data_IF_741579633105
#
_entry.id   IF_741579633105
#
_cell.length_a   1.000
_cell.length_b   1.000
_cell.length_c   1.000
_cell.angle_alpha   90.00
_cell.angle_beta   90.00
_cell.angle_gamma   90.00
#
_symmetry.space_group_name_H-M   'P 1'
#
loop_
_entity.id
_entity.type
_entity.pdbx_description
1 polymer ?
#
# COMPACT_ATOMS: atom_id res chain seq x y z
N UNK A 1 -2.22 -17.68 15.32
CA UNK A 1 -1.31 -17.31 14.67
C UNK A 1 -0.36 -16.08 14.45
N UNK A 2 0.62 -15.45 14.52
CA UNK A 2 1.09 -14.38 14.53
C UNK A 2 0.92 -13.90 12.29
N UNK A 3 0.56 -13.09 12.62
CA UNK A 3 0.73 -12.06 11.68
C UNK A 3 1.80 -12.38 10.76
N UNK A 4 1.86 -12.13 8.97
CA UNK A 4 3.25 -12.45 8.40
C UNK A 4 3.15 -10.34 8.21
N UNK A 5 4.49 -10.37 8.25
CA UNK A 5 5.29 -8.96 8.11
C UNK A 5 5.67 -8.49 6.66
N UNK A 6 5.21 -7.32 6.28
CA UNK A 6 5.86 -7.10 4.87
C UNK A 6 7.26 -6.45 5.06
N UNK A 7 8.24 -6.41 4.89
CA UNK A 7 9.17 -5.38 5.24
C UNK A 7 9.73 -4.83 3.40
N UNK A 8 9.21 -3.69 3.31
CA UNK A 8 9.52 -2.54 2.35
C UNK A 8 10.74 -1.81 2.55
N UNK A 9 11.66 -1.97 1.59
CA UNK A 9 12.69 -0.98 1.67
C UNK A 9 12.49 -0.38 0.33
N UNK A 10 12.77 1.11 0.63
CA UNK A 10 12.64 2.18 -0.55
C UNK A 10 13.70 3.10 -0.37
N UNK A 11 14.06 3.90 -1.36
CA UNK A 11 14.96 5.09 -0.90
C UNK A 11 15.19 5.96 0.13
N UNK A 12 13.88 5.98 0.77
CA UNK A 12 13.95 7.09 1.83
C UNK A 12 13.97 6.25 3.21
N UNK A 13 13.72 5.03 3.29
CA UNK A 13 14.16 4.03 4.55
C UNK A 13 13.50 2.70 4.23
N UNK A 14 13.04 2.11 5.48
CA UNK A 14 12.43 0.65 5.80
C UNK A 14 11.37 1.10 6.39
N UNK A 15 9.72 0.07 5.80
CA UNK A 15 8.50 0.04 6.37
C UNK A 15 8.54 -1.32 6.93
N UNK A 16 7.74 -1.52 7.83
CA UNK A 16 7.69 -3.09 8.25
C UNK A 16 5.66 -2.45 8.25
N UNK A 17 5.09 -3.31 7.64
CA UNK A 17 3.83 -3.79 7.43
C UNK A 17 3.04 -5.04 8.06
N UNK A 18 2.32 -5.06 9.44
CA UNK A 18 1.88 -6.41 9.75
C UNK A 18 0.44 -6.61 8.34
N UNK A 19 0.45 -8.06 8.42
CA UNK A 19 -0.32 -8.43 6.64
C UNK A 19 -1.78 -8.85 7.77
N UNK A 20 -3.32 -8.49 7.24
CA UNK A 20 -4.13 -9.14 8.10
C UNK A 20 -4.85 -10.10 7.78
N UNK A 21 -4.33 -11.39 7.11
CA UNK A 21 -4.32 -12.93 6.74
C UNK A 21 -5.68 -13.03 7.06
N UNK A 22 -5.89 -13.33 8.34
CA UNK A 22 -7.77 -13.66 8.44
C UNK A 22 -9.08 -13.16 8.42
N UNK A 23 -8.83 -11.89 8.36
CA UNK A 23 -9.26 -10.51 7.66
C UNK A 23 -10.04 -10.66 6.49
N UNK A 24 -8.34 -10.56 5.51
CA UNK A 24 -8.78 -10.19 4.14
C UNK A 24 -7.65 -11.27 3.39
N UNK A 25 -8.13 -12.40 3.32
CA UNK A 25 -6.97 -13.59 3.14
C UNK A 25 -6.68 -13.21 1.62
N UNK A 26 -7.63 -13.18 0.69
CA UNK A 26 -7.35 -12.76 -0.89
C UNK A 26 -6.56 -12.08 -1.43
N UNK A 27 -6.84 -10.50 -0.85
CA UNK A 27 -6.02 -9.70 -0.75
C UNK A 27 -4.50 -9.90 0.20
N UNK A 28 -4.40 -10.53 0.84
CA UNK A 28 -3.09 -10.62 2.03
C UNK A 28 -2.26 -11.49 0.78
N UNK A 29 -2.75 -12.49 0.40
CA UNK A 29 -2.30 -13.88 -0.26
C UNK A 29 -1.82 -13.12 -1.60
N UNK A 30 -2.63 -11.78 -2.44
CA UNK A 30 -2.25 -11.65 -3.61
C UNK A 30 -1.00 -10.51 -3.28
N UNK A 31 -0.90 -9.81 -2.45
CA UNK A 31 0.42 -8.53 -1.83
C UNK A 31 1.98 -9.75 -1.91
N UNK A 32 1.37 -10.70 -0.83
CA UNK A 32 2.76 -11.83 -0.82
C UNK A 32 2.73 -12.15 -2.16
N UNK A 33 2.05 -12.84 -2.81
CA UNK A 33 2.16 -13.23 -3.97
C UNK A 33 3.05 -12.31 -5.40
N UNK A 34 2.76 -11.29 -5.19
CA UNK A 34 3.25 -10.21 -6.06
C UNK A 34 4.49 -9.98 -5.41
N UNK A 35 4.68 -9.31 -3.95
CA UNK A 35 5.69 -9.30 -3.18
C UNK A 35 6.88 -10.49 -3.82
N UNK A 36 7.01 -11.78 -3.30
CA UNK A 36 7.97 -12.74 -3.44
C UNK A 36 8.43 -12.67 -4.99
N UNK A 37 7.45 -12.19 -5.84
CA UNK A 37 7.82 -12.58 -7.33
C UNK A 37 8.59 -11.62 -7.98
N UNK A 38 9.05 -10.29 -6.81
CA UNK A 38 9.85 -9.07 -7.30
C UNK A 38 8.99 -7.70 -7.98
N UNK A 39 7.59 -8.15 -8.29
CA UNK A 39 6.23 -7.58 -8.87
C UNK A 39 6.97 -6.00 -8.18
N UNK A 40 7.24 -5.79 -6.98
CA UNK A 40 6.90 -4.22 -6.89
C UNK A 40 8.49 -3.44 -7.11
N UNK A 41 9.47 -4.63 -7.01
CA UNK A 41 11.11 -4.00 -7.07
C UNK A 41 11.00 -3.12 -8.28
N UNK A 42 11.11 -1.79 -7.85
CA UNK A 42 11.83 -0.21 -9.12
C UNK A 42 10.91 0.58 -8.95
N UNK A 43 9.52 -0.06 -8.36
CA UNK A 43 8.52 0.57 -8.67
C UNK A 43 7.94 1.71 -7.76
N UNK A 44 7.60 2.79 -8.45
CA UNK A 44 8.04 4.33 -7.56
C UNK A 44 6.28 4.54 -6.32
N UNK A 45 6.20 5.53 -5.72
CA UNK A 45 4.89 6.16 -4.94
C UNK A 45 4.29 7.05 -5.91
N UNK A 46 3.83 6.47 -6.82
CA UNK A 46 3.52 7.61 -7.89
C UNK A 46 2.44 8.53 -7.71
N UNK A 47 1.41 8.73 -6.34
CA UNK A 47 0.83 9.47 -5.66
C UNK A 47 1.00 9.41 -4.48
N UNK A 48 1.16 10.74 -4.01
CA UNK A 48 1.47 11.83 -2.99
C UNK A 48 1.09 12.56 -2.31
N UNK A 49 -0.20 12.43 -1.70
CA UNK A 49 -1.07 13.75 -1.13
C UNK A 49 -1.14 13.77 0.25
N UNK A 50 0.00 15.26 1.00
CA UNK A 50 0.28 15.22 2.20
C UNK A 50 -0.96 15.49 3.42
N UNK A 51 -0.93 14.62 4.36
CA UNK A 51 -1.86 14.68 5.11
C UNK A 51 -3.31 13.68 4.78
N UNK A 52 -3.10 12.94 3.42
CA UNK A 52 -3.42 12.09 2.73
C UNK A 52 -3.42 10.90 2.93
N UNK A 53 -2.85 10.56 1.76
CA UNK A 53 -1.71 8.99 1.85
C UNK A 53 -0.90 9.07 0.75
N UNK A 54 0.33 7.90 0.75
CA UNK A 54 0.83 7.59 -0.10
C UNK A 54 0.53 6.35 -0.59
N UNK A 55 0.51 6.75 -2.10
CA UNK A 55 0.18 5.38 -2.85
C UNK A 55 1.43 4.58 -4.24
N UNK A 56 1.37 3.32 -4.39
CA UNK A 56 2.19 2.87 -5.34
C UNK A 56 1.83 1.54 -5.35
N UNK A 57 2.37 0.60 -6.27
CA UNK A 57 2.52 -0.46 -6.46
C UNK A 57 1.74 -0.50 -8.30
N UNK A 58 2.38 0.33 -8.73
CA UNK A 58 1.36 0.66 -10.44
C UNK A 58 2.65 0.44 -11.40
N UNK A 59 2.66 -0.90 -11.88
CA UNK A 59 3.84 -0.71 -13.11
C UNK A 59 4.26 0.11 -14.21
N UNK A 60 3.16 0.52 -14.13
CA UNK A 60 3.34 1.79 -15.36
C UNK A 60 3.74 3.11 -14.32
N UNK A 61 3.83 3.34 -12.87
CA UNK A 61 3.57 3.95 -12.56
C UNK A 61 3.13 5.66 -12.44
N UNK A 62 1.88 5.75 -13.24
CA UNK A 62 0.72 6.31 -13.12
C UNK A 62 -0.20 6.13 -12.90
N UNK A 63 -0.32 5.03 -12.37
CA UNK A 63 -1.97 4.44 -11.71
C UNK A 63 -2.47 3.98 -12.54
N UNK A 64 -2.41 3.89 -13.96
CA UNK A 64 -3.30 3.04 -15.08
C UNK A 64 -2.88 1.42 -14.97
N UNK A 65 -1.69 0.93 -14.29
CA UNK A 65 -1.42 -0.10 -14.33
C UNK A 65 -2.02 -1.20 -13.10
N UNK A 66 -1.44 -2.91 -13.50
CA UNK A 66 -2.17 -3.17 -12.59
C UNK A 66 -1.06 -4.91 -12.73
N UNK A 67 -1.37 -5.84 -12.06
CA UNK A 67 -0.88 -7.09 -12.16
C UNK A 67 -1.18 -8.18 -13.72
N UNK A 68 -2.51 -7.47 -14.38
CA UNK A 68 -2.68 -8.58 -15.06
C UNK A 68 -4.46 -8.74 -14.87
N UNK A 69 -4.52 -8.52 -13.76
CA UNK A 69 -5.84 -9.37 -13.33
C UNK A 69 -6.68 -8.16 -11.76
N UNK A 70 -7.43 -8.74 -11.86
CA UNK A 70 -8.20 -8.06 -10.46
C UNK A 70 -8.67 -9.23 -9.30
N UNK A 71 -9.02 -8.37 -7.99
CA UNK A 71 -9.04 -9.38 -6.74
C UNK A 71 -10.47 -8.63 -6.40
N UNK A 72 -11.76 -10.12 -5.56
CA UNK A 72 -12.36 -9.49 -4.96
C UNK A 72 -12.39 -8.42 -3.90
N UNK A 73 -13.08 -7.53 -3.39
CA UNK A 73 -13.14 -6.95 -2.75
C UNK A 73 -13.04 -7.65 -1.14
N UNK A 74 -12.76 -7.25 -0.22
CA UNK A 74 -12.83 -8.10 1.16
C UNK A 74 -13.10 -6.45 1.92
N UNK A 75 -14.14 -6.68 2.60
CA UNK A 75 -14.63 -5.00 3.55
C UNK A 75 -14.65 -5.93 4.81
N UNK A 76 -13.91 -5.85 5.60
CA UNK A 76 -14.12 -6.59 7.22
C UNK A 76 -14.27 -5.59 7.96
N UNK A 77 -15.55 -5.84 8.59
CA UNK A 77 -16.50 -4.99 9.36
C UNK A 77 -15.11 -4.20 10.48
N UNK A 78 -14.20 -4.96 11.31
CA UNK A 78 -13.62 -4.59 12.27
C UNK A 78 -12.25 -3.83 12.53
N UNK A 79 -12.50 -3.54 10.15
CA UNK A 79 -11.40 -3.05 9.97
C UNK A 79 -11.46 -1.40 9.57
N UNK A 80 -10.96 -0.36 10.06
CA UNK A 80 -11.75 0.67 9.59
C UNK A 80 -10.01 1.84 9.12
N UNK A 81 -10.65 2.71 8.56
CA UNK A 81 -9.70 3.62 7.99
C UNK A 81 -9.46 4.84 9.02
N UNK A 82 -8.94 4.20 10.65
CA UNK A 82 -9.77 5.21 11.38
C UNK A 82 -7.85 6.01 12.20
N UNK A 83 -6.96 5.40 11.63
CA UNK A 83 -5.81 6.44 12.14
C UNK A 83 -5.01 6.34 11.00
N UNK A 84 -3.74 7.21 11.36
CA UNK A 84 -2.90 7.16 9.87
C UNK A 84 -1.83 5.48 10.23
N UNK A 85 -1.31 5.15 9.04
CA UNK A 85 -0.52 3.96 8.78
C UNK A 85 -1.38 2.63 8.60
N UNK A 86 -2.64 2.87 7.81
CA UNK A 86 -3.45 1.69 7.34
C UNK A 86 -3.00 1.56 6.19
N UNK A 87 -2.82 0.29 6.02
CA UNK A 87 -2.37 -0.30 4.17
C UNK A 87 -3.62 -0.62 3.81
N UNK A 88 -4.34 -0.48 2.75
CA UNK A 88 -5.34 -0.65 1.83
C UNK A 88 -5.33 -0.49 0.12
N UNK A 89 -5.80 -1.32 -0.51
CA UNK A 89 -6.19 -1.75 -1.75
C UNK A 89 -6.81 -0.30 -2.48
N UNK A 90 -5.89 0.12 -3.53
CA UNK A 90 -6.49 1.01 -4.40
C UNK A 90 -7.14 0.46 -5.14
N UNK A 91 -8.21 0.97 -5.70
CA UNK A 91 -9.00 0.47 -6.82
C UNK A 91 -9.95 1.52 -7.64
N UNK A 92 -10.28 1.55 -8.58
CA UNK A 92 -10.79 1.86 -9.83
C UNK A 92 -12.67 1.64 -10.25
N UNK A 93 -13.24 1.38 -8.68
CA UNK A 93 -14.59 0.81 -8.28
C UNK A 93 -14.48 -0.60 -7.94
N UNK A 94 -15.96 -1.19 -7.47
CA UNK A 94 -15.95 -2.73 -7.34
C UNK A 94 -14.88 -3.32 -7.33
N UNK A 95 -14.55 -4.39 -6.69
CA UNK A 95 -13.73 -5.53 -7.14
C UNK A 95 -12.33 -5.27 -8.32
N UNK A 96 -12.36 -4.44 -7.92
CA UNK A 96 -10.87 -4.10 -9.43
C UNK A 96 -9.51 -3.58 -8.72
N UNK A 97 -9.08 -4.38 -7.45
CA UNK A 97 -8.29 -4.35 -7.01
C UNK A 97 -7.08 -5.11 -7.81
N UNK A 98 -6.07 -5.25 -7.48
CA UNK A 98 -4.83 -5.52 -8.40
C UNK A 98 -3.84 -5.32 -7.24
N UNK A 99 -2.52 -4.11 -7.93
CA UNK A 99 -1.19 -4.21 -7.11
C UNK A 99 -1.03 -2.94 -6.16
N UNK A 100 -1.72 -2.13 -6.94
CA UNK A 100 -1.85 -0.45 -6.35
C UNK A 100 -2.13 -0.82 -4.71
N UNK A 101 -1.65 -0.29 -3.97
CA UNK A 101 -1.94 0.00 -2.40
C UNK A 101 -1.92 1.56 -2.00
N UNK A 102 -2.14 2.06 -0.65
CA UNK A 102 -1.91 3.17 -0.14
C UNK A 102 -1.47 2.76 1.08
N UNK A 103 -0.93 3.85 1.63
CA UNK A 103 -0.55 4.12 3.29
C UNK A 103 -1.10 5.09 3.72
N UNK A 104 -2.17 5.53 4.74
CA UNK A 104 -2.67 6.84 5.28
C UNK A 104 -1.99 7.40 5.74
N UNK A 105 -1.77 8.73 5.93
CA UNK A 105 -1.09 9.75 6.54
C UNK A 105 -1.91 10.32 7.61
N UNK A 106 -3.55 9.90 7.84
CA UNK A 106 -4.48 10.72 8.44
C UNK A 106 -5.67 9.67 8.52
N UNK A 107 -6.46 9.46 9.22
CA UNK A 107 -8.10 9.33 9.50
C UNK A 107 -8.54 9.45 8.03
N UNK A 108 -9.00 8.63 7.55
CA UNK A 108 -9.65 8.35 5.97
C UNK A 108 -11.21 7.91 6.01
N UNK A 109 -11.58 8.17 7.12
CA UNK A 109 -13.36 7.57 7.30
C UNK A 109 -14.17 7.21 6.49
N UNK A 110 -14.09 8.22 5.34
CA UNK A 110 -14.45 8.21 4.32
C UNK A 110 -14.57 6.64 3.57
N UNK A 111 -13.46 6.39 3.18
CA UNK A 111 -12.98 5.38 2.38
C UNK A 111 -12.88 3.91 2.86
N UNK A 112 -13.77 3.64 4.33
CA UNK A 112 -14.48 2.61 4.91
C UNK A 112 -15.44 2.03 4.05
N UNK A 113 -15.45 0.79 3.62
CA UNK A 113 -16.51 -0.36 2.91
C UNK A 113 -16.10 0.23 0.90
N UNK A 114 -15.06 1.09 0.51
CA UNK A 114 -15.33 1.18 -0.64
C UNK A 114 -13.51 0.92 -1.33
N UNK A 115 -12.40 0.51 -0.27
CA UNK A 115 -10.83 -0.29 -0.41
C UNK A 115 -10.54 -1.00 1.03
N UNK A 116 -10.59 -2.01 0.65
CA UNK A 116 -9.78 -3.23 1.22
C UNK A 116 -8.64 -2.99 2.22
N UNK A 117 -8.66 -2.89 3.47
CA UNK A 117 -7.62 -2.62 4.60
C UNK A 117 -7.45 -4.15 4.98
N UNK A 118 -5.99 -4.35 4.24
CA UNK A 118 -5.03 -5.50 4.45
C UNK A 118 -4.05 -5.40 5.25
N UNK A 119 -3.99 -4.70 6.24
CA UNK A 119 -2.73 -4.04 6.65
C UNK A 119 -2.65 -2.92 7.70
N UNK A 120 -0.91 -2.91 8.39
CA UNK A 120 -1.04 -1.68 8.92
C UNK A 120 0.42 -1.12 9.12
N UNK A 121 1.21 -0.16 9.14
CA UNK A 121 2.31 0.27 9.59
C UNK A 121 2.57 -0.33 11.26
N UNK A 122 3.54 -0.99 11.40
CA UNK A 122 4.11 -1.36 12.83
C UNK A 122 5.44 -1.31 12.86
N UNK A 123 6.08 -0.63 12.07
CA UNK A 123 7.20 -0.07 12.04
C UNK A 123 7.98 0.96 10.50
N UNK A 124 8.27 1.96 10.57
CA UNK A 124 8.94 3.11 10.18
C UNK A 124 7.89 4.04 9.37
N UNK A 125 6.69 4.31 10.40
CA UNK A 125 5.63 5.29 10.20
C UNK A 125 6.25 6.60 9.69
N UNK A 126 7.55 7.10 10.41
CA UNK A 126 8.02 7.96 10.50
C UNK A 126 8.63 8.56 8.70
N UNK A 127 9.19 6.93 8.35
CA UNK A 127 10.05 6.86 6.87
C UNK A 127 8.24 7.46 5.73
N UNK A 128 7.19 6.91 6.39
CA UNK A 128 5.81 7.06 5.41
C UNK A 128 5.64 8.39 5.86
N UNK A 129 5.63 8.95 6.34
CA UNK A 129 5.47 10.70 6.98
C UNK A 129 6.63 11.39 6.21
N UNK A 130 7.43 11.12 6.04
CA UNK A 130 8.72 11.73 4.98
C UNK A 130 8.14 11.45 3.98
N UNK A 131 8.26 10.71 3.76
CA UNK A 131 7.12 10.08 1.38
C UNK A 131 6.23 10.97 1.88
N UNK A 132 5.36 11.25 2.10
CA UNK A 132 4.31 11.95 2.57
C UNK A 132 4.46 13.37 2.18
N UNK A 133 5.64 13.83 2.60
CA UNK A 133 6.45 15.16 2.65
C UNK A 133 6.94 15.72 1.40
N UNK A 134 7.39 14.67 0.79
CA UNK A 134 7.84 15.11 -1.03
C UNK A 134 7.03 15.94 -1.67
N UNK A 135 7.92 16.82 -2.02
CA UNK A 135 7.72 17.94 -3.48
C UNK A 135 7.13 17.08 -3.99
N UNK A 136 5.91 17.30 -4.48
CA UNK A 136 5.09 17.29 -5.64
C UNK A 136 4.44 18.05 -6.95
N UNK A 137 4.42 17.24 -7.90
CA UNK A 137 3.88 18.14 -8.90
C UNK A 137 2.48 18.13 -9.02
N UNK A 138 2.09 18.38 -10.19
CA UNK A 138 0.57 18.83 -10.18
C UNK A 138 -0.29 17.81 -10.47
N UNK A 139 0.03 16.71 -10.55
CA UNK A 139 -0.57 15.50 -10.67
C UNK A 139 0.07 14.59 -9.16
N UNK A 140 0.31 15.87 -8.51
CA UNK A 140 0.73 14.70 -7.20
C UNK A 140 1.85 13.48 -6.94
N UNK A 141 2.43 13.34 -8.44
CA UNK A 141 3.74 12.43 -8.20
C UNK A 141 4.72 13.15 -7.54
N UNK A 142 5.88 12.53 -6.50
CA UNK A 142 7.17 13.14 -6.26
C UNK A 142 7.82 13.90 -7.29
N UNK A 143 8.19 14.79 -7.24
CA UNK A 143 9.87 15.41 -8.22
C UNK A 143 10.50 14.55 -8.05
N UNK A 144 11.04 14.07 -7.21
CA UNK A 144 12.22 13.05 -7.10
C UNK A 144 11.78 11.78 -6.96
N UNK A 145 11.51 10.73 -7.24
CA UNK A 145 11.03 9.22 -7.52
C UNK A 145 11.57 8.68 -5.69
N UNK A 146 10.24 8.18 -5.31
CA UNK A 146 10.87 7.39 -3.93
C UNK A 146 10.41 6.02 -4.45
N UNK A 147 11.49 5.44 -4.55
CA UNK A 147 11.25 3.88 -5.39
C UNK A 147 11.11 2.76 -4.20
N UNK A 148 10.63 1.43 -4.25
CA UNK A 148 10.57 0.58 -3.75
C UNK A 148 11.76 -0.06 -4.07
N UNK A 149 12.99 -0.54 -3.06
CA UNK A 149 13.83 -1.45 -3.95
C UNK A 149 13.46 -3.27 -4.03
N UNK A 150 12.62 -3.00 -2.26
CA UNK A 150 12.33 -4.85 -2.44
C UNK A 150 11.36 -4.70 -1.45
N UNK A 151 10.70 -6.06 -1.23
CA UNK A 151 9.34 -6.41 -0.68
C UNK A 151 10.11 -7.76 0.12
N UNK A 152 10.03 -8.05 1.14
CA UNK A 152 10.33 -9.30 1.77
C UNK A 152 9.21 -9.68 2.32
N UNK A 153 8.96 -10.92 2.55
CA UNK A 153 7.60 -11.25 3.95
C UNK A 153 8.21 -12.09 4.82
N UNK A 154 8.30 -12.16 5.95
CA UNK A 154 8.59 -12.40 7.37
C UNK A 154 7.61 -13.09 8.10
N UNK A 155 7.28 -14.43 8.87
CA UNK A 155 8.53 -15.22 8.26
C UNK A 155 8.07 -15.28 6.75
N UNK A 156 9.06 -16.22 5.88
CA UNK A 156 8.99 -16.11 4.29
C UNK A 156 7.84 -17.62 4.65
#
# INVERSE_FOLDING_TARGET
>A
MANQIAIVETTLGTIKLELFAEQTPITVQNFIKLSKSGFYNGLIFHRVIDGFMIQGGCPHNDGTGGPGYTIKDEFAPSLKHNVPGILSMANAGPNTGGSQFFITLAPTPWLDGKHAIFGKVVEGMDVVQTIGKSQTNASNRPVKDVRITSVQISPS
#
